data_IF_367991565447
#
_entry.id   IF_367991565447
#
_cell.length_a   1.000
_cell.length_b   1.000
_cell.length_c   1.000
_cell.angle_alpha   90.00
_cell.angle_beta   90.00
_cell.angle_gamma   90.00
#
_symmetry.space_group_name_H-M   'P 1'
#
loop_
_entity.id
_entity.type
_entity.pdbx_description
1 polymer ?
#
# COMPACT_ATOMS: atom_id res chain seq x y z
N UNK A 1 0.21 7.22 5.45
CA UNK A 1 -0.01 6.15 4.14
C UNK A 1 1.19 4.88 3.96
N UNK A 2 2.11 5.26 3.71
CA UNK A 2 3.56 3.78 3.60
C UNK A 2 2.74 3.28 5.08
N UNK A 3 3.19 3.40 5.78
CA UNK A 3 2.63 2.57 7.35
C UNK A 3 1.82 1.50 7.15
N UNK A 4 0.17 2.11 6.71
CA UNK A 4 -0.59 1.38 6.38
C UNK A 4 -0.31 0.32 5.31
N UNK A 5 0.28 0.57 4.61
CA UNK A 5 0.35 0.10 3.25
C UNK A 5 1.47 -1.20 3.62
N UNK A 6 2.34 -0.87 4.59
CA UNK A 6 3.24 -2.17 4.91
C UNK A 6 2.43 -3.16 5.95
N UNK A 7 1.71 -2.53 6.59
CA UNK A 7 0.45 -3.57 7.24
C UNK A 7 -0.42 -3.65 6.37
N UNK A 8 -1.02 -3.40 5.27
CA UNK A 8 -1.76 -4.08 4.80
C UNK A 8 -1.02 -5.22 3.95
N UNK A 9 -0.15 -4.84 3.13
CA UNK A 9 1.42 -5.94 2.99
C UNK A 9 1.72 -6.90 3.72
N UNK A 10 2.06 -6.92 4.98
CA UNK A 10 2.24 -7.93 6.26
C UNK A 10 0.81 -8.65 6.30
N UNK A 11 -0.43 -8.53 6.01
CA UNK A 11 -1.24 -8.87 6.08
C UNK A 11 -1.53 -9.83 5.01
N UNK A 12 -1.20 -9.80 3.20
CA UNK A 12 -1.26 -10.51 2.56
C UNK A 12 0.17 -11.35 2.48
N UNK A 13 1.19 -11.32 2.86
CA UNK A 13 2.23 -11.86 3.35
C UNK A 13 1.31 -12.95 4.37
N UNK A 14 1.11 -12.57 5.28
CA UNK A 14 0.89 -13.64 6.18
C UNK A 14 -0.49 -14.10 5.37
N UNK A 15 -1.05 -13.79 4.81
CA UNK A 15 -2.49 -15.02 3.87
C UNK A 15 -1.81 -15.73 2.93
N UNK A 16 -0.67 -15.41 3.08
CA UNK A 16 0.48 -16.81 1.86
C UNK A 16 1.00 -16.01 0.66
N UNK A 17 0.44 -14.89 0.46
CA UNK A 17 0.47 -14.02 -0.79
C UNK A 17 2.27 -13.20 -0.91
N UNK A 18 2.27 -13.21 -1.78
CA UNK A 18 3.62 -12.39 -2.52
C UNK A 18 3.32 -10.78 -3.33
N UNK A 19 2.83 -9.82 -1.91
CA UNK A 19 2.44 -8.38 -2.77
C UNK A 19 3.52 -7.34 -3.39
N UNK A 20 4.62 -8.34 -3.13
CA UNK A 20 5.47 -7.27 -3.42
C UNK A 20 6.21 -7.56 -5.29
N UNK A 21 5.87 -8.75 -6.05
CA UNK A 21 5.67 -9.80 -6.71
C UNK A 21 4.39 -9.48 -7.50
N UNK A 22 3.81 -9.91 -7.29
CA UNK A 22 2.37 -10.49 -7.74
C UNK A 22 1.79 -9.40 -8.65
N UNK A 23 1.57 -10.24 -10.17
CA UNK A 23 0.86 -8.70 -11.02
C UNK A 23 -0.51 -8.95 -11.27
N UNK A 24 -1.21 -7.91 -10.99
CA UNK A 24 -2.43 -7.99 -11.14
C UNK A 24 -3.24 -6.94 -12.26
N UNK A 25 -4.37 -7.24 -12.97
CA UNK A 25 -5.01 -6.39 -13.65
C UNK A 25 -5.51 -5.33 -12.93
N UNK A 26 -5.73 -3.82 -13.21
CA UNK A 26 -6.56 -2.99 -12.13
C UNK A 26 -6.78 -1.38 -13.77
N UNK A 27 -7.99 -0.62 -13.11
CA UNK A 27 -8.37 0.22 -13.85
C UNK A 27 -8.41 1.31 -13.35
N UNK A 28 -8.13 2.41 -14.25
CA UNK A 28 -8.38 3.89 -13.13
C UNK A 28 -9.75 4.49 -13.89
N UNK A 29 -10.74 4.90 -13.28
CA UNK A 29 -12.02 5.05 -13.33
C UNK A 29 -11.78 6.59 -12.58
N UNK A 30 -12.82 7.81 -12.79
CA UNK A 30 -12.37 9.44 -12.15
C UNK A 30 -11.52 8.86 -10.96
N UNK A 31 -10.13 9.05 -11.43
CA UNK A 31 -8.99 8.85 -10.96
C UNK A 31 -8.96 8.31 -9.15
N UNK A 32 -9.80 7.31 -9.55
CA UNK A 32 -9.62 6.11 -8.61
C UNK A 32 -9.55 4.24 -9.20
N UNK A 33 -8.56 3.73 -8.40
CA UNK A 33 -8.33 2.32 -9.01
C UNK A 33 -9.66 1.31 -8.64
N UNK A 34 -9.84 0.41 -9.79
CA UNK A 34 -10.78 -0.31 -9.38
C UNK A 34 -10.09 -1.92 -9.79
N UNK A 35 -10.31 -2.23 -8.45
CA UNK A 35 -9.86 -4.15 -8.42
C UNK A 35 -10.96 -5.10 -8.47
N UNK A 36 -12.45 -4.38 -8.55
CA UNK A 36 -13.02 -5.73 -8.30
C UNK A 36 -13.54 -7.05 -9.21
N UNK A 37 -12.74 -6.77 -10.40
CA UNK A 37 -13.06 -7.92 -11.34
C UNK A 37 -11.68 -9.14 -10.91
N UNK A 38 -11.22 -9.16 -9.88
CA UNK A 38 -10.12 -9.90 -9.70
C UNK A 38 -10.61 -11.07 -9.05
N UNK A 39 -10.42 -12.72 -9.10
CA UNK A 39 -10.94 -13.82 -8.76
C UNK A 39 -10.09 -14.04 -7.85
N UNK A 40 -8.68 -14.14 -8.16
CA UNK A 40 -7.45 -14.51 -7.30
C UNK A 40 -7.32 -13.73 -6.12
N UNK A 41 -7.14 -14.53 -4.97
CA UNK A 41 -7.02 -14.10 -3.77
C UNK A 41 -5.99 -12.93 -3.35
N UNK A 42 -4.84 -13.19 -3.75
CA UNK A 42 -3.71 -12.35 -3.70
C UNK A 42 -3.47 -11.03 -4.50
N UNK A 43 -3.74 -11.42 -6.27
CA UNK A 43 -4.19 -10.35 -7.01
C UNK A 43 -5.04 -9.32 -5.93
N UNK A 44 -6.08 -9.85 -5.54
CA UNK A 44 -7.31 -8.67 -5.02
C UNK A 44 -6.48 -8.65 -3.63
N UNK A 45 -5.95 -8.94 -3.07
CA UNK A 45 -5.35 -8.31 -1.41
C UNK A 45 -4.34 -7.16 -2.54
N UNK A 46 -3.34 -7.31 -3.31
CA UNK A 46 -2.50 -6.60 -3.21
C UNK A 46 -3.10 -5.33 -4.43
N UNK A 47 -3.76 -5.31 -5.29
CA UNK A 47 -5.03 -4.32 -5.50
C UNK A 47 -5.41 -3.41 -4.87
N UNK A 48 -5.98 -4.12 -3.48
CA UNK A 48 -6.77 -3.40 -2.53
C UNK A 48 -5.89 -2.57 -1.45
N UNK A 49 -4.76 -3.04 -1.26
CA UNK A 49 -3.47 -2.35 -1.07
C UNK A 49 -2.73 -1.17 -1.10
N UNK A 50 -2.82 -1.32 -2.79
CA UNK A 50 -2.32 -0.18 -3.60
C UNK A 50 -3.33 0.79 -3.77
N UNK A 51 -4.45 0.38 -4.10
CA UNK A 51 -5.80 1.42 -4.41
C UNK A 51 -5.67 2.34 -2.98
N UNK A 52 -6.15 1.82 -1.83
CA UNK A 52 -6.36 2.54 -0.75
C UNK A 52 -4.88 3.22 -0.60
N UNK A 53 -3.44 2.82 -0.54
CA UNK A 53 -2.06 3.80 -0.56
C UNK A 53 -2.31 4.65 -1.78
N UNK A 54 -2.95 4.61 -3.18
CA UNK A 54 -3.15 5.98 -3.73
C UNK A 54 -3.84 6.73 -3.73
N UNK A 55 -5.04 6.42 -3.03
CA UNK A 55 -6.43 7.19 -2.21
C UNK A 55 -5.62 7.69 -0.88
N UNK A 56 -4.88 7.94 -0.68
CA UNK A 56 -4.04 8.28 0.62
C UNK A 56 -3.57 9.27 0.26
N UNK A 57 -2.36 8.84 -0.59
CA UNK A 57 -1.39 9.86 -1.35
C UNK A 57 -2.13 10.91 -2.25
N UNK A 58 -3.10 10.85 -2.67
CA UNK A 58 -3.97 11.89 -3.33
C UNK A 58 -3.86 12.90 -2.60
N UNK A 59 -4.46 12.73 -1.39
CA UNK A 59 -5.20 13.77 -0.38
C UNK A 59 -3.69 13.94 0.99
N UNK A 60 -2.69 13.65 1.30
CA UNK A 60 -1.54 13.77 1.43
C UNK A 60 -0.91 15.36 1.18
N UNK A 61 -0.35 15.87 2.05
CA UNK A 61 0.48 17.27 1.63
C UNK A 61 2.04 16.62 1.46
N UNK A 62 2.42 16.68 -0.07
CA UNK A 62 3.84 16.74 -0.22
C UNK A 62 4.74 17.62 0.67
N UNK A 63 5.89 17.12 1.35
CA UNK A 63 6.70 17.76 2.20
C UNK A 63 8.04 17.06 1.92
N UNK A 64 8.84 17.90 1.19
CA UNK A 64 10.23 17.90 0.14
C UNK A 64 11.43 17.51 1.36
N UNK A 65 11.59 18.04 2.57
CA UNK A 65 12.12 17.65 3.66
C UNK A 65 12.49 15.94 3.90
N UNK A 66 11.04 15.22 3.91
CA UNK A 66 11.48 13.75 3.69
C UNK A 66 12.14 13.16 2.84
N UNK A 67 11.77 13.55 1.53
CA UNK A 67 12.25 12.56 0.62
C UNK A 67 13.58 12.18 0.81
N UNK A 68 13.82 11.08 0.70
CA UNK A 68 15.52 10.48 0.92
C UNK A 68 15.78 10.84 2.23
N UNK A 69 14.87 11.10 3.58
CA UNK A 69 14.89 10.86 4.72
C UNK A 69 16.09 10.02 5.49
N UNK A 70 17.10 10.03 6.11
CA UNK A 70 18.04 8.85 6.63
C UNK A 70 17.38 7.93 7.84
N UNK A 71 17.53 6.92 7.58
CA UNK A 71 16.82 5.79 8.25
C UNK A 71 17.20 5.83 9.62
N UNK A 72 18.27 5.96 10.34
CA UNK A 72 18.90 6.22 11.20
C UNK A 72 18.56 7.36 12.18
N UNK A 73 17.76 8.61 11.54
CA UNK A 73 16.67 10.02 12.02
C UNK A 73 15.29 9.00 12.27
N UNK A 74 15.34 7.66 12.14
CA UNK A 74 13.70 7.31 12.49
C UNK A 74 13.43 7.13 13.66
N UNK A 75 12.35 7.21 14.62
CA UNK A 75 12.58 6.92 15.87
C UNK A 75 12.41 5.33 16.37
N UNK A 76 12.54 5.45 17.21
CA UNK A 76 12.64 3.59 17.73
C UNK A 76 11.62 3.12 17.73
N UNK A 77 10.31 3.63 18.25
CA UNK A 77 8.94 3.21 18.43
C UNK A 77 8.34 2.93 17.12
N UNK A 78 7.83 2.04 16.95
CA UNK A 78 7.15 1.89 15.68
C UNK A 78 5.56 1.36 16.02
N UNK A 79 4.67 2.35 15.51
CA UNK A 79 3.49 1.74 15.52
C UNK A 79 2.65 0.39 15.17
N UNK A 80 2.06 0.12 16.00
CA UNK A 80 1.35 -1.11 15.74
C UNK A 80 0.42 -1.25 14.07
N UNK A 81 0.07 -1.87 13.46
CA UNK A 81 -0.49 -2.54 12.67
C UNK A 81 -1.71 -2.63 13.35
N UNK A 82 -2.92 -2.19 12.79
CA UNK A 82 -4.09 -2.41 13.43
C UNK A 82 -4.84 -2.74 12.27
#
# INVERSE_FOLDING_TARGET
CCFHHDCCYGRAEQAGCQPKTESYHWECKDNSAVCDSLEDKCQKMACECDREAAKCFSKAPYHRKYLLWPDFMCGEIQPLCR
#
